data_IF_477381945438
#
_entry.id   IF_477381945438
#
_cell.length_a   1.000
_cell.length_b   1.000
_cell.length_c   1.000
_cell.angle_alpha   90.00
_cell.angle_beta   90.00
_cell.angle_gamma   90.00
#
_symmetry.space_group_name_H-M   'P 1'
#
loop_
_entity.id
_entity.type
_entity.pdbx_description
1 polymer ?
#
# COMPACT_ATOMS: atom_id res chain seq x y z
N UNK A 1 15.28 73.53 12.89
CA UNK A 1 14.45 74.30 12.80
C UNK A 1 14.65 73.24 11.31
N UNK A 2 12.93 72.96 11.27
CA UNK A 2 12.56 72.59 9.81
C UNK A 2 12.82 73.22 8.53
N UNK A 3 12.85 72.96 7.48
CA UNK A 3 12.63 72.75 6.69
C UNK A 3 12.82 71.92 5.01
N UNK A 4 11.97 70.88 4.59
CA UNK A 4 10.90 70.51 3.55
C UNK A 4 11.90 70.75 2.25
N UNK A 5 12.05 69.73 1.12
CA UNK A 5 11.33 69.41 0.29
C UNK A 5 12.13 70.13 -1.54
N UNK A 6 12.13 69.13 -2.46
CA UNK A 6 12.00 69.13 -3.77
C UNK A 6 13.26 68.81 -4.73
N UNK A 7 13.23 67.64 -5.19
CA UNK A 7 12.97 67.19 -6.72
C UNK A 7 13.39 67.58 -7.72
N UNK A 8 13.56 66.47 -8.49
CA UNK A 8 14.35 66.79 -10.24
C UNK A 8 15.37 66.09 -11.12
N UNK A 9 14.74 65.11 -11.42
CA UNK A 9 15.52 64.57 -12.60
C UNK A 9 16.82 64.58 -13.07
N UNK A 10 17.48 63.40 -13.05
CA UNK A 10 18.81 63.05 -13.95
C UNK A 10 17.83 61.87 -14.60
N UNK A 11 18.51 62.06 -15.76
CA UNK A 11 18.39 61.33 -16.94
C UNK A 11 19.80 60.54 -17.29
N UNK A 12 20.09 59.23 -16.55
CA UNK A 12 21.43 58.66 -17.09
C UNK A 12 21.07 57.76 -18.53
N UNK A 13 22.30 57.93 -19.54
CA UNK A 13 22.04 57.56 -20.90
C UNK A 13 22.42 56.09 -20.76
N UNK A 14 21.80 55.18 -21.10
CA UNK A 14 22.09 53.79 -21.50
C UNK A 14 22.95 53.40 -22.17
N UNK A 15 24.39 52.45 -21.71
CA UNK A 15 25.17 51.80 -22.38
C UNK A 15 24.66 50.75 -22.33
N UNK A 16 24.38 50.05 -23.77
CA UNK A 16 23.95 48.59 -24.45
C UNK A 16 25.76 47.91 -24.08
N UNK A 17 25.69 46.77 -23.46
CA UNK A 17 26.44 45.85 -23.62
C UNK A 17 25.68 44.20 -23.79
N UNK A 18 25.81 43.99 -25.37
CA UNK A 18 25.54 42.95 -25.52
C UNK A 18 26.59 41.75 -24.72
N UNK A 19 26.17 40.72 -23.60
CA UNK A 19 26.60 39.64 -23.86
C UNK A 19 25.90 38.00 -24.06
N UNK A 20 25.97 37.93 -25.20
CA UNK A 20 25.96 36.78 -25.48
C UNK A 20 26.21 35.46 -24.39
N UNK A 21 25.33 35.18 -23.86
CA UNK A 21 25.46 33.87 -23.27
C UNK A 21 24.20 32.98 -24.22
N UNK A 22 25.04 32.25 -25.31
CA UNK A 22 23.92 31.29 -25.68
C UNK A 22 25.23 29.83 -25.03
N UNK A 23 24.00 29.13 -24.14
CA UNK A 23 24.40 27.83 -23.37
C UNK A 23 23.20 27.13 -22.99
N UNK A 24 22.47 25.84 -23.57
CA UNK A 24 22.02 25.56 -23.57
C UNK A 24 20.64 25.05 -22.50
N UNK A 25 19.51 25.43 -22.07
CA UNK A 25 18.22 25.30 -21.38
C UNK A 25 17.69 24.65 -22.18
N UNK A 26 18.15 23.18 -21.07
CA UNK A 26 17.48 21.94 -21.82
C UNK A 26 15.94 22.37 -21.33
N UNK A 27 15.40 22.17 -22.06
CA UNK A 27 13.77 22.10 -21.87
C UNK A 27 13.58 20.85 -21.62
N UNK A 28 13.01 20.50 -20.38
CA UNK A 28 12.51 19.75 -19.33
C UNK A 28 11.19 19.88 -19.73
N UNK A 29 10.38 18.84 -20.60
CA UNK A 29 8.90 18.94 -21.01
C UNK A 29 8.36 18.93 -19.49
N UNK A 30 7.66 20.14 -19.22
CA UNK A 30 6.58 20.81 -18.62
C UNK A 30 5.63 19.84 -18.60
N UNK A 31 5.74 18.45 -18.02
CA UNK A 31 4.39 17.36 -18.30
C UNK A 31 3.43 18.64 -17.53
N UNK A 32 2.53 19.52 -18.16
CA UNK A 32 1.57 19.97 -18.04
C UNK A 32 0.53 18.63 -17.46
N UNK A 33 0.42 17.89 -16.12
CA UNK A 33 -0.47 17.49 -16.07
C UNK A 33 -1.67 18.37 -15.18
N UNK A 34 -2.43 18.95 -15.97
CA UNK A 34 -3.88 19.31 -15.60
C UNK A 34 -4.64 18.57 -14.71
N UNK A 35 -5.60 18.88 -13.93
CA UNK A 35 -5.83 18.13 -12.98
C UNK A 35 -6.70 16.85 -13.69
N UNK A 36 -6.35 15.62 -13.38
CA UNK A 36 -7.14 14.87 -13.66
C UNK A 36 -8.53 14.44 -13.78
N UNK A 37 -9.79 15.15 -14.60
CA UNK A 37 -10.90 15.08 -14.23
C UNK A 37 -11.57 13.36 -14.14
N UNK A 38 -11.83 12.77 -12.88
CA UNK A 38 -12.46 11.26 -12.63
C UNK A 38 -13.79 11.10 -13.83
N UNK A 39 -13.77 9.68 -14.70
CA UNK A 39 -14.64 9.57 -15.25
C UNK A 39 -15.85 9.36 -14.64
N UNK A 40 -16.98 9.68 -15.12
CA UNK A 40 -18.06 9.25 -14.08
C UNK A 40 -18.33 7.82 -14.35
N UNK A 41 -18.68 7.27 -13.40
CA UNK A 41 -18.90 5.39 -13.47
C UNK A 41 -20.05 5.88 -14.43
N UNK A 42 -20.18 4.59 -15.01
CA UNK A 42 -21.08 3.81 -15.86
C UNK A 42 -22.24 3.72 -14.99
N UNK A 43 -22.10 2.66 -13.73
CA UNK A 43 -22.84 2.43 -12.81
C UNK A 43 -22.67 2.63 -10.95
N UNK A 44 -23.57 3.07 -10.85
CA UNK A 44 -23.49 3.48 -9.24
C UNK A 44 -24.00 2.84 -8.49
N UNK A 45 -24.24 2.28 -7.03
CA UNK A 45 -24.90 1.74 -6.50
C UNK A 45 -25.65 2.59 -5.52
N UNK A 46 -26.73 3.05 -5.26
CA UNK A 46 -27.56 3.24 -4.02
C UNK A 46 -27.41 2.86 -2.80
N UNK A 47 -26.20 3.30 -2.17
CA UNK A 47 -26.46 2.85 -0.46
C UNK A 47 -27.42 2.90 0.69
N UNK A 48 -28.50 3.82 0.23
CA UNK A 48 -30.01 3.71 0.75
C UNK A 48 -31.27 4.60 0.12
N UNK A 49 -32.14 4.78 1.03
CA UNK A 49 -33.23 5.33 0.36
C UNK A 49 -33.17 6.81 -0.75
N UNK A 50 -32.97 6.41 -1.55
CA UNK A 50 -32.45 7.47 -2.32
C UNK A 50 -34.04 8.48 -3.64
N UNK A 51 -34.29 9.69 -2.64
CA UNK A 51 -35.20 10.48 -3.38
C UNK A 51 -34.82 11.14 -5.10
N UNK A 52 -35.13 10.75 -5.98
CA UNK A 52 -35.30 11.18 -7.28
C UNK A 52 -36.38 12.44 -7.73
N UNK A 53 -35.10 13.33 -8.69
CA UNK A 53 -35.87 14.81 -8.67
C UNK A 53 -35.67 15.11 -10.29
N UNK A 54 -36.83 15.99 -10.67
CA UNK A 54 -36.96 15.99 -12.02
C UNK A 54 -35.97 17.30 -12.55
N UNK A 55 -35.08 17.99 -11.63
CA UNK A 55 -33.96 18.86 -11.59
C UNK A 55 -33.07 18.80 -10.53
N UNK A 56 -31.65 19.03 -10.84
CA UNK A 56 -30.89 18.72 -10.01
C UNK A 56 -30.75 20.13 -8.98
N UNK A 57 -32.06 20.17 -7.96
CA UNK A 57 -32.49 21.30 -7.42
C UNK A 57 -33.12 20.52 -6.06
N UNK A 58 -32.81 20.94 -4.56
CA UNK A 58 -32.97 19.74 -3.02
C UNK A 58 -34.20 20.64 -2.89
N UNK A 59 -34.47 21.93 -3.08
CA UNK A 59 -35.39 22.53 -2.99
C UNK A 59 -36.78 22.43 -3.47
N UNK A 60 -36.76 21.37 -4.57
CA UNK A 60 -38.13 20.56 -4.68
C UNK A 60 -38.23 19.65 -4.40
N UNK A 61 -39.65 18.93 -4.50
CA UNK A 61 -40.23 17.94 -3.55
C UNK A 61 -39.80 16.82 -4.59
N UNK A 62 -39.27 15.64 -4.23
CA UNK A 62 -38.78 14.29 -4.66
C UNK A 62 -40.05 13.98 -5.50
N UNK A 63 -40.00 13.62 -6.85
CA UNK A 63 -40.91 12.83 -7.83
C UNK A 63 -41.24 11.26 -7.39
N UNK A 64 -40.30 10.32 -7.06
CA UNK A 64 -40.61 9.18 -6.18
C UNK A 64 -38.85 9.40 -5.93
N UNK A 65 -38.74 7.86 -4.91
CA UNK A 65 -37.70 7.31 -4.30
C UNK A 65 -37.35 5.82 -4.88
N UNK A 66 -35.92 5.94 -4.87
CA UNK A 66 -35.25 4.38 -5.24
C UNK A 66 -34.99 3.62 -3.95
N UNK A 67 -35.36 2.49 -3.35
CA UNK A 67 -34.60 1.69 -2.59
C UNK A 67 -32.68 1.09 -3.18
N UNK A 68 -32.04 1.14 -1.97
CA UNK A 68 -30.61 0.92 -2.15
C UNK A 68 -30.75 -0.36 -3.55
N UNK A 69 -30.10 0.06 -4.50
CA UNK A 69 -29.80 -0.48 -6.28
C UNK A 69 -29.09 -0.13 -6.70
N UNK A 70 -28.36 -0.75 -8.00
CA UNK A 70 -26.96 0.00 -9.24
C UNK A 70 -28.31 0.46 -9.93
N UNK A 71 -27.76 1.74 -10.02
CA UNK A 71 -28.33 2.16 -11.46
C UNK A 71 -27.46 2.75 -12.58
N UNK A 72 -27.92 2.92 -13.58
CA UNK A 72 -27.06 3.56 -14.95
C UNK A 72 -27.11 4.90 -14.94
N UNK A 73 -25.68 5.80 -14.99
CA UNK A 73 -25.96 7.05 -15.09
C UNK A 73 -25.51 7.41 -16.25
N UNK A 74 -25.99 8.68 -16.07
CA UNK A 74 -26.33 9.30 -17.53
C UNK A 74 -25.61 11.03 -18.14
N UNK A 75 -25.22 11.35 -16.89
CA UNK A 75 -24.22 13.13 -16.94
C UNK A 75 -24.56 12.98 -15.35
N UNK A 76 -23.99 13.99 -15.14
CA UNK A 76 -23.69 14.71 -13.74
C UNK A 76 -23.43 16.15 -13.71
N UNK A 77 -23.74 16.80 -12.77
CA UNK A 77 -23.70 18.08 -12.39
C UNK A 77 -22.07 18.68 -12.76
N UNK A 78 -22.13 20.30 -12.69
CA UNK A 78 -21.03 20.78 -13.18
C UNK A 78 -20.17 20.52 -12.19
N UNK A 79 -19.05 20.21 -12.23
CA UNK A 79 -17.86 20.24 -11.10
C UNK A 79 -18.50 19.04 -10.08
N UNK A 80 -18.66 17.81 -10.76
CA UNK A 80 -19.59 16.75 -9.10
C UNK A 80 -18.16 16.45 -8.65
N UNK A 81 -16.87 16.50 -9.02
CA UNK A 81 -16.08 15.81 -9.38
C UNK A 81 -14.86 16.31 -7.96
N UNK A 82 -15.17 18.21 -7.87
CA UNK A 82 -14.59 18.88 -6.89
C UNK A 82 -15.39 18.46 -5.80
N UNK A 83 -14.10 18.52 -4.85
CA UNK A 83 -14.44 18.75 -3.07
C UNK A 83 -14.81 19.66 -2.67
N UNK A 84 -15.50 20.62 -3.08
CA UNK A 84 -16.19 22.15 -2.98
C UNK A 84 -17.61 21.87 -2.19
N UNK A 85 -18.29 21.13 -2.45
CA UNK A 85 -19.61 20.70 -2.27
C UNK A 85 -19.27 18.97 -1.70
N UNK A 86 -20.07 18.94 -0.37
CA UNK A 86 -20.40 17.16 0.26
C UNK A 86 -21.72 16.77 -0.69
N UNK A 87 -21.86 17.37 -1.76
CA UNK A 87 -23.13 16.83 -2.04
C UNK A 87 -23.33 16.62 -3.83
N UNK A 88 -23.39 15.81 -4.72
CA UNK A 88 -23.37 15.67 -5.64
C UNK A 88 -24.53 15.25 -6.79
N UNK A 89 -24.77 16.05 -7.59
CA UNK A 89 -26.27 16.18 -8.27
C UNK A 89 -25.41 15.01 -9.94
N UNK A 90 -25.97 13.38 -9.63
CA UNK A 90 -25.80 12.63 -11.08
C UNK A 90 -27.63 12.09 -11.50
N UNK A 91 -27.42 12.22 -12.53
CA UNK A 91 -28.04 11.62 -12.97
C UNK A 91 -28.48 10.31 -13.47
N UNK A 92 -29.62 9.86 -13.62
CA UNK A 92 -29.67 7.92 -13.63
C UNK A 92 -30.80 7.70 -14.70
N UNK A 93 -30.69 6.61 -15.36
CA UNK A 93 -31.65 6.36 -16.29
C UNK A 93 -33.13 5.64 -14.82
N UNK A 94 -34.42 5.69 -15.46
CA UNK A 94 -35.19 5.06 -14.83
C UNK A 94 -35.89 4.69 -15.73
N UNK A 95 -36.67 3.56 -15.60
CA UNK A 95 -37.25 2.83 -17.05
C UNK A 95 -38.94 3.25 -16.93
N UNK A 96 -38.92 4.12 -15.94
CA UNK A 96 -40.57 4.19 -15.66
C UNK A 96 -40.95 5.76 -15.88
N UNK A 97 -39.90 6.72 -15.38
CA UNK A 97 -40.17 8.29 -15.66
C UNK A 97 -38.85 9.10 -16.51
N UNK A 98 -38.13 8.33 -17.31
CA UNK A 98 -37.24 8.77 -18.08
C UNK A 98 -35.95 9.07 -16.90
N UNK A 99 -34.75 10.14 -17.43
CA UNK A 99 -33.46 10.14 -16.39
C UNK A 99 -33.96 11.26 -15.38
N UNK A 100 -33.90 10.92 -14.39
CA UNK A 100 -34.25 11.61 -13.26
C UNK A 100 -32.72 12.22 -12.21
N UNK A 101 -32.58 13.07 -11.72
CA UNK A 101 -31.62 13.57 -10.46
C UNK A 101 -31.53 12.55 -9.71
N UNK A 102 -30.56 12.54 -8.72
CA UNK A 102 -30.16 12.13 -7.58
C UNK A 102 -28.77 12.60 -7.21
N UNK A 103 -29.56 13.18 -5.61
CA UNK A 103 -28.31 13.92 -4.77
C UNK A 103 -27.87 12.94 -3.78
N UNK A 104 -26.56 13.10 -3.84
CA UNK A 104 -25.52 11.92 -3.41
C UNK A 104 -24.51 12.45 -2.67
N UNK A 105 -24.12 12.28 -1.53
CA UNK A 105 -22.88 12.30 -0.70
C UNK A 105 -21.88 12.32 -1.31
N UNK A 106 -20.77 12.91 -1.73
CA UNK A 106 -20.16 13.07 -2.91
C UNK A 106 -18.91 11.83 -2.76
N UNK A 107 -18.26 10.83 -1.22
CA UNK A 107 -17.81 9.98 -0.94
C UNK A 107 -18.68 8.66 -1.78
N UNK A 108 -20.05 8.55 -1.88
CA UNK A 108 -21.11 7.71 -2.14
C UNK A 108 -21.16 7.64 -3.47
N UNK A 109 -20.54 8.23 -4.60
CA UNK A 109 -20.87 7.83 -5.72
C UNK A 109 -19.33 6.88 -6.59
N UNK A 110 -19.87 5.29 -6.74
CA UNK A 110 -18.58 4.37 -6.85
C UNK A 110 -19.83 3.06 -6.73
N UNK A 111 -19.62 2.58 -7.37
CA UNK A 111 -20.25 0.64 -7.45
C UNK A 111 -19.39 -0.23 -6.29
N UNK A 112 -20.52 -0.76 -5.63
CA UNK A 112 -19.94 -2.14 -4.32
C UNK A 112 -20.03 -3.34 -5.77
N UNK A 113 -19.21 -3.78 -6.00
CA UNK A 113 -18.61 -5.19 -6.61
C UNK A 113 -18.50 -6.41 -5.99
N UNK A 114 -19.07 -7.72 -6.04
CA UNK A 114 -19.07 -8.79 -5.47
C UNK A 114 -17.58 -8.73 -5.73
N UNK A 115 -16.67 -9.62 -4.89
CA UNK A 115 -15.85 -10.26 -4.43
C UNK A 115 -15.60 -11.37 -3.53
N UNK A 116 -14.45 -12.61 -3.33
CA UNK A 116 -14.41 -13.69 -2.60
C UNK A 116 -13.09 -13.26 -2.36
N UNK A 117 -12.49 -12.67 -1.49
CA UNK A 117 -11.14 -12.63 -1.05
C UNK A 117 -11.22 -12.77 0.48
N UNK A 118 -9.67 -12.85 1.05
CA UNK A 118 -9.08 -12.79 2.28
C UNK A 118 -8.67 -11.58 2.41
N UNK A 119 -8.57 -10.96 3.38
CA UNK A 119 -8.07 -9.65 4.26
C UNK A 119 -7.44 -9.76 5.31
N UNK A 120 -6.20 -9.41 5.30
CA UNK A 120 -5.74 -9.47 7.00
C UNK A 120 -5.31 -8.26 7.78
N UNK A 121 -6.59 -7.97 8.65
CA UNK A 121 -6.48 -6.79 9.32
C UNK A 121 -4.83 -6.87 10.24
N UNK A 122 -3.75 -6.22 9.80
CA UNK A 122 -2.90 -6.25 10.68
C UNK A 122 -2.91 -5.14 12.17
N UNK A 123 -4.05 -4.48 12.34
CA UNK A 123 -4.06 -3.64 13.45
C UNK A 123 -5.60 -3.54 13.75
N UNK A 124 -5.79 -2.94 15.16
CA UNK A 124 -7.63 -3.21 14.79
C UNK A 124 -8.13 -2.39 14.31
N UNK A 125 -9.22 -2.49 13.59
CA UNK A 125 -10.14 -2.34 12.79
C UNK A 125 -11.89 -1.52 12.79
N UNK A 126 -11.99 -0.24 12.72
CA UNK A 126 -13.13 0.23 12.94
C UNK A 126 -14.27 -0.39 12.13
N UNK A 127 -15.49 -0.71 12.64
CA UNK A 127 -16.62 -1.17 11.21
C UNK A 127 -17.45 -0.20 11.21
N UNK A 128 -18.31 -0.14 9.89
CA UNK A 128 -18.66 0.67 8.96
C UNK A 128 -19.92 0.19 8.24
N UNK A 129 -21.60 1.24 8.45
CA UNK A 129 -22.42 0.55 8.22
C UNK A 129 -22.92 0.78 6.43
N UNK A 130 -21.93 1.14 5.94
CA UNK A 130 -21.64 1.89 4.72
C UNK A 130 -20.22 2.15 4.26
N UNK A 131 -20.01 2.03 2.90
CA UNK A 131 -18.64 2.56 2.77
C UNK A 131 -17.89 3.73 2.70
N UNK A 132 -18.60 4.31 3.87
CA UNK A 132 -18.18 5.77 4.52
C UNK A 132 -17.69 6.05 5.34
N UNK A 133 -16.88 7.05 5.90
CA UNK A 133 -16.51 7.43 6.71
C UNK A 133 -17.60 7.75 7.62
N UNK A 134 -18.26 8.44 7.28
CA UNK A 134 -19.46 8.86 8.15
C UNK A 134 -19.91 8.06 8.76
N UNK A 135 -20.29 6.64 7.81
CA UNK A 135 -20.92 5.37 8.82
C UNK A 135 -20.10 4.39 9.71
N UNK A 136 -19.21 4.92 10.73
CA UNK A 136 -18.36 4.26 11.50
C UNK A 136 -19.14 3.71 12.71
N UNK A 137 -19.30 2.94 12.71
CA UNK A 137 -19.71 2.23 14.47
C UNK A 137 -18.60 2.19 15.62
N UNK A 138 -19.03 1.46 17.00
CA UNK A 138 -18.23 1.80 18.02
C UNK A 138 -17.50 0.76 17.51
N UNK A 139 -18.04 -0.30 16.99
CA UNK A 139 -17.57 -2.01 16.95
C UNK A 139 -16.17 -1.69 16.21
N UNK A 140 -15.28 -2.84 16.70
CA UNK A 140 -13.36 -2.48 16.49
C UNK A 140 -13.50 -4.31 16.29
N UNK A 141 -13.16 -4.72 15.15
CA UNK A 141 -11.98 -6.03 15.10
C UNK A 141 -10.58 -6.32 15.45
N UNK A 142 -10.48 -6.75 16.43
CA UNK A 142 -8.48 -7.39 16.64
C UNK A 142 -8.15 -7.51 15.60
N UNK A 143 -6.54 -7.37 15.12
CA UNK A 143 -6.45 -7.74 14.07
C UNK A 143 -6.67 -9.33 13.81
N UNK A 144 -6.72 -9.69 12.78
CA UNK A 144 -7.07 -11.20 12.24
C UNK A 144 -7.26 -11.14 10.70
N UNK A 145 -7.48 -12.28 10.03
CA UNK A 145 -8.22 -12.33 8.77
C UNK A 145 -9.28 -12.58 8.95
N UNK A 146 -10.27 -11.78 7.78
CA UNK A 146 -11.36 -11.58 7.68
C UNK A 146 -12.18 -12.10 5.85
N UNK A 147 -13.02 -12.81 5.81
CA UNK A 147 -13.12 -12.44 4.27
C UNK A 147 -14.25 -11.63 3.84
N UNK A 148 -13.90 -10.87 2.76
CA UNK A 148 -14.86 -9.96 2.16
C UNK A 148 -15.13 -10.58 1.23
N UNK A 149 -16.42 -10.35 1.11
CA UNK A 149 -17.64 -10.21 0.27
C UNK A 149 -18.02 -9.40 -0.89
N UNK A 150 -17.65 -8.11 -0.75
CA UNK A 150 -17.73 -6.88 -1.41
C UNK A 150 -16.69 -5.68 -1.41
N UNK A 151 -16.60 -4.89 -2.72
CA UNK A 151 -15.34 -4.23 -2.29
C UNK A 151 -16.43 -2.68 -3.37
N UNK A 152 -16.16 -1.73 -2.67
CA UNK A 152 -16.80 -0.56 -2.99
C UNK A 152 -15.61 0.57 -4.06
N UNK A 153 -15.53 0.33 -5.08
CA UNK A 153 -15.08 0.90 -6.07
C UNK A 153 -15.51 2.59 -6.28
N UNK A 154 -14.75 3.74 -5.81
CA UNK A 154 -15.23 4.90 -6.01
C UNK A 154 -14.13 5.61 -6.80
N UNK A 155 -14.48 6.85 -7.55
CA UNK A 155 -13.59 7.54 -8.62
C UNK A 155 -13.10 8.75 -7.59
N UNK A 156 -13.14 8.49 -6.27
CA UNK A 156 -12.76 9.24 -5.08
C UNK A 156 -11.84 8.92 -3.42
N UNK A 157 -11.78 6.91 -3.98
CA UNK A 157 -10.88 6.39 -3.33
C UNK A 157 -9.26 6.83 -2.75
N UNK A 158 -9.04 7.97 -2.72
CA UNK A 158 -7.39 8.20 -1.88
C UNK A 158 -6.67 7.27 -1.40
N UNK A 159 -6.98 6.98 -0.03
CA UNK A 159 -6.20 6.34 0.87
C UNK A 159 -6.45 4.44 0.78
N UNK A 160 -7.42 4.43 0.80
CA UNK A 160 -8.07 2.82 0.75
C UNK A 160 -8.97 2.54 -0.01
N UNK A 161 -9.58 1.21 -0.46
CA UNK A 161 -10.35 0.91 -0.97
C UNK A 161 -10.93 0.02 0.25
N UNK A 162 -12.51 0.56 0.22
CA UNK A 162 -13.64 -0.30 1.33
C UNK A 162 -13.72 -1.26 0.91
N UNK A 163 -13.73 -2.37 1.86
CA UNK A 163 -14.42 -3.70 1.87
C UNK A 163 -15.76 -3.92 2.92
N UNK A 164 -15.94 -4.68 2.08
CA UNK A 164 -17.61 -5.14 3.02
C UNK A 164 -17.10 -6.81 3.23
N UNK A 165 -16.81 -7.24 4.74
CA UNK A 165 -16.69 -8.25 5.63
C UNK A 165 -17.64 -8.69 5.96
N UNK A 166 -17.43 -10.31 6.22
CA UNK A 166 -18.54 -11.09 6.92
C UNK A 166 -18.49 -11.01 8.10
N UNK A 167 -19.01 -10.61 9.33
CA UNK A 167 -18.97 -10.58 10.30
C UNK A 167 -20.18 -11.94 11.14
N UNK A 168 -19.96 -12.43 12.27
CA UNK A 168 -20.42 -13.65 12.84
C UNK A 168 -21.37 -13.25 13.42
N UNK A 169 -21.45 -11.53 13.73
CA UNK A 169 -22.37 -11.46 15.00
C UNK A 169 -23.08 -9.83 14.63
N UNK A 170 -22.51 -8.81 13.97
CA UNK A 170 -22.79 -8.12 13.29
C UNK A 170 -23.55 -8.24 11.69
N UNK A 171 -23.58 -9.27 11.38
CA UNK A 171 -23.86 -9.26 10.14
C UNK A 171 -22.93 -8.70 8.97
N UNK A 172 -22.95 -8.46 7.77
CA UNK A 172 -22.17 -7.77 6.66
C UNK A 172 -21.74 -6.47 7.14
N UNK A 173 -20.02 -6.02 6.88
CA UNK A 173 -19.91 -4.44 7.74
C UNK A 173 -18.88 -4.14 6.84
N UNK A 174 -18.69 -3.07 6.58
CA UNK A 174 -17.90 -2.42 6.26
C UNK A 174 -16.61 -1.95 6.68
N UNK A 175 -14.90 -2.44 6.41
CA UNK A 175 -13.96 -2.01 6.75
C UNK A 175 -13.44 -0.72 5.92
N UNK A 176 -13.45 0.50 6.49
CA UNK A 176 -13.01 1.64 5.37
C UNK A 176 -12.10 2.31 6.03
N UNK A 177 -11.37 3.23 5.61
CA UNK A 177 -10.17 3.64 5.33
C UNK A 177 -8.98 3.03 6.34
N UNK A 178 -8.58 2.42 5.98
CA UNK A 178 -7.77 1.32 6.58
C UNK A 178 -6.45 0.86 6.15
N UNK A 179 -5.55 1.72 6.43
CA UNK A 179 -4.72 1.33 5.67
C UNK A 179 -3.60 0.36 5.64
N UNK A 180 -3.62 -0.43 6.80
CA UNK A 180 -2.84 -1.95 7.34
C UNK A 180 -3.75 -2.81 6.81
N UNK A 181 -4.01 -3.17 5.63
CA UNK A 181 -4.76 -3.83 5.73
C UNK A 181 -4.23 -5.05 4.58
N UNK A 182 -3.82 -6.28 4.11
CA UNK A 182 -3.45 -6.82 3.35
C UNK A 182 -4.14 -7.55 2.64
N UNK A 183 -4.35 -7.46 1.34
CA UNK A 183 -5.42 -7.63 0.43
C UNK A 183 -4.44 -9.42 -0.37
N UNK A 184 -5.05 -10.05 -1.40
CA UNK A 184 -4.81 -10.84 -2.19
C UNK A 184 -4.00 -12.19 -0.92
N UNK A 185 -4.71 -12.92 0.20
CA UNK A 185 -4.12 -13.85 1.38
C UNK A 185 -4.47 -14.64 0.81
N UNK A 186 -4.22 -15.71 0.47
CA UNK A 186 -4.69 -16.98 0.57
C UNK A 186 -4.70 -17.80 1.88
N UNK A 187 -5.48 -18.32 2.17
CA UNK A 187 -5.70 -19.31 3.13
C UNK A 187 -5.03 -20.73 3.02
N UNK A 188 -4.22 -21.17 3.57
CA UNK A 188 -3.32 -22.20 3.60
C UNK A 188 -3.59 -23.74 4.54
N UNK A 189 -3.79 -23.49 6.27
CA UNK A 189 -3.86 -23.89 6.67
C UNK A 189 -3.05 -25.64 6.74
N UNK A 190 -2.01 -25.61 6.50
CA UNK A 190 -0.92 -26.81 6.98
C UNK A 190 0.16 -26.82 7.39
N UNK A 191 0.12 -27.98 8.16
CA UNK A 191 1.73 -27.73 8.61
C UNK A 191 3.45 -27.42 7.35
N UNK A 192 3.88 -26.62 7.79
CA UNK A 192 5.22 -26.40 7.13
C UNK A 192 6.41 -26.48 8.23
N UNK A 193 7.50 -27.06 7.14
CA UNK A 193 8.67 -27.03 8.06
C UNK A 193 9.65 -26.28 7.74
N UNK A 194 10.65 -25.41 9.19
CA UNK A 194 11.37 -24.54 8.63
C UNK A 194 12.05 -25.01 9.14
N UNK A 195 13.37 -25.38 7.85
CA UNK A 195 14.36 -26.28 8.52
C UNK A 195 15.93 -25.99 8.57
N UNK A 196 15.63 -24.77 8.99
CA UNK A 196 17.19 -24.16 9.25
C UNK A 196 16.38 -22.76 10.32
N UNK A 197 17.70 -21.96 10.93
CA UNK A 197 17.28 -20.52 11.52
C UNK A 197 16.89 -19.79 10.73
N UNK A 198 15.08 -19.76 11.30
CA UNK A 198 14.88 -18.58 10.11
C UNK A 198 14.02 -16.96 10.97
N UNK A 199 13.92 -15.83 10.21
CA UNK A 199 14.01 -14.58 11.05
C UNK A 199 12.37 -14.58 11.56
N UNK A 200 12.57 -14.76 12.74
CA UNK A 200 10.89 -14.04 13.50
C UNK A 200 10.88 -13.13 13.22
N UNK A 201 9.12 -12.69 12.97
CA UNK A 201 8.76 -11.26 12.67
C UNK A 201 7.42 -11.37 13.45
N UNK A 202 7.37 -10.22 14.23
CA UNK A 202 6.45 -10.41 15.38
C UNK A 202 5.42 -9.21 14.73
N UNK A 203 5.96 -8.87 13.38
CA UNK A 203 4.52 -8.22 12.98
C UNK A 203 5.41 -8.47 11.32
N UNK A 204 3.95 -8.26 10.51
CA UNK A 204 4.01 -8.53 9.04
C UNK A 204 5.53 -7.55 8.57
N UNK A 205 5.62 -6.41 8.99
CA UNK A 205 6.73 -5.49 8.66
C UNK A 205 8.15 -5.56 9.21
N UNK A 206 8.19 -6.37 10.18
CA UNK A 206 9.16 -6.42 11.28
C UNK A 206 10.99 -6.23 10.39
N UNK A 207 10.65 -6.99 8.67
CA UNK A 207 11.83 -7.22 8.17
C UNK A 207 12.49 -5.49 7.71
N UNK A 208 11.52 -4.76 7.60
CA UNK A 208 11.60 -3.49 6.73
C UNK A 208 12.30 -2.24 8.44
N UNK A 209 11.67 -2.97 8.77
CA UNK A 209 12.07 -2.18 10.26
C UNK A 209 13.34 -2.34 10.74
N UNK A 210 14.04 -3.49 10.61
CA UNK A 210 15.30 -3.72 10.80
C UNK A 210 16.08 -2.48 10.56
N UNK A 211 17.51 -2.07 11.69
CA UNK A 211 18.12 -1.12 11.19
C UNK A 211 19.83 -1.68 11.08
N UNK A 212 19.75 -2.40 12.33
CA UNK A 212 21.05 -3.33 12.35
C UNK A 212 20.67 -4.78 12.25
N UNK A 213 21.32 -5.94 12.40
CA UNK A 213 21.91 -7.31 12.09
C UNK A 213 21.63 -7.66 13.54
N UNK A 214 21.63 -7.49 14.63
CA UNK A 214 21.51 -7.73 15.99
C UNK A 214 19.82 -7.60 16.42
N UNK A 215 19.12 -6.86 15.46
CA UNK A 215 17.59 -6.61 15.89
C UNK A 215 16.95 -7.81 15.02
N UNK A 216 17.74 -8.77 14.39
CA UNK A 216 17.08 -9.76 14.25
C UNK A 216 16.85 -11.04 14.89
N UNK A 217 15.75 -11.20 15.67
CA UNK A 217 15.00 -12.21 16.14
C UNK A 217 15.26 -13.75 15.26
N UNK A 218 16.38 -14.51 15.85
CA UNK A 218 16.02 -16.12 14.54
C UNK A 218 15.46 -17.12 15.52
N UNK A 219 14.47 -17.88 14.97
CA UNK A 219 14.02 -19.18 15.82
C UNK A 219 14.74 -20.37 15.47
N UNK A 220 15.28 -21.47 15.74
CA UNK A 220 15.65 -22.67 15.57
C UNK A 220 14.83 -23.35 14.50
N UNK A 221 15.26 -23.95 13.81
CA UNK A 221 14.77 -25.38 12.93
C UNK A 221 13.06 -26.19 13.69
N UNK A 222 11.95 -25.57 12.99
CA UNK A 222 10.79 -26.10 13.96
C UNK A 222 9.69 -26.49 12.66
N UNK A 223 8.85 -27.50 13.17
CA UNK A 223 7.42 -27.55 12.88
C UNK A 223 6.67 -26.47 13.29
N UNK A 224 6.03 -25.61 12.14
CA UNK A 224 4.74 -24.65 12.46
C UNK A 224 3.58 -25.17 11.65
N UNK A 225 2.68 -24.21 12.28
CA UNK A 225 1.26 -24.49 11.34
C UNK A 225 1.22 -22.82 10.30
N UNK A 226 1.08 -23.03 9.06
CA UNK A 226 1.12 -22.07 8.28
C UNK A 226 -0.39 -21.44 8.10
N UNK A 227 -0.94 -20.61 8.50
CA UNK A 227 -2.67 -20.47 8.56
C UNK A 227 -2.50 -19.54 7.37
N UNK A 228 -2.13 -18.70 6.92
CA UNK A 228 -2.45 -17.86 6.07
C UNK A 228 -0.65 -17.15 5.25
N UNK A 229 -1.07 -16.97 3.66
CA UNK A 229 0.34 -16.40 2.79
C UNK A 229 -0.13 -15.13 2.13
N UNK A 230 0.66 -14.19 2.43
CA UNK A 230 0.50 -13.18 1.18
C UNK A 230 1.10 -13.73 -0.27
N UNK A 231 1.09 -12.41 -0.87
CA UNK A 231 1.48 -12.94 -2.37
C UNK A 231 3.29 -12.31 -2.33
N UNK A 232 3.69 -12.02 -1.42
CA UNK A 232 4.87 -11.38 -1.15
C UNK A 232 5.63 -12.68 -0.58
N UNK A 233 4.54 -14.35 -0.35
CA UNK A 233 5.19 -15.34 0.17
C UNK A 233 5.78 -14.76 1.56
N UNK A 234 4.85 -14.18 2.30
CA UNK A 234 5.02 -14.17 4.13
C UNK A 234 4.24 -15.45 4.34
N UNK A 235 4.07 -15.78 5.19
CA UNK A 235 3.36 -16.48 6.01
C UNK A 235 3.05 -16.08 7.57
N UNK A 236 1.58 -16.23 8.16
CA UNK A 236 1.73 -15.94 9.23
C UNK A 236 1.48 -17.39 9.85
N UNK A 237 2.11 -17.65 10.60
CA UNK A 237 2.34 -19.20 11.57
C UNK A 237 1.69 -19.23 13.01
N UNK A 238 1.69 -20.43 13.24
CA UNK A 238 1.57 -20.83 14.90
C UNK A 238 2.42 -21.67 15.55
N UNK A 239 3.03 -21.35 16.23
CA UNK A 239 4.44 -22.90 16.53
C UNK A 239 3.41 -23.84 17.35
N UNK A 240 4.14 -24.34 17.84
CA UNK A 240 3.45 -25.97 19.06
C UNK A 240 3.22 -25.51 20.03
N UNK A 241 4.29 -24.25 20.45
CA UNK A 241 3.30 -23.26 21.74
C UNK A 241 1.98 -22.40 21.96
N UNK A 242 1.59 -22.53 20.74
CA UNK A 242 0.69 -21.56 20.67
C UNK A 242 0.99 -19.96 20.16
N UNK A 243 2.02 -20.02 20.16
CA UNK A 243 2.93 -18.74 19.83
C UNK A 243 2.81 -18.86 17.95
N UNK A 244 1.89 -17.41 17.84
CA UNK A 244 1.30 -16.85 16.68
C UNK A 244 2.60 -15.33 16.19
N UNK A 245 3.02 -15.77 14.60
CA UNK A 245 4.40 -14.57 14.29
C UNK A 245 4.28 -14.87 12.81
N UNK A 246 5.13 -14.04 11.94
CA UNK A 246 5.44 -14.21 10.76
C UNK A 246 6.51 -14.60 10.51
N UNK A 247 6.57 -15.20 9.37
CA UNK A 247 7.71 -15.88 8.88
C UNK A 247 7.65 -15.50 6.82
N UNK A 248 8.92 -15.33 6.18
CA UNK A 248 9.33 -15.57 5.11
C UNK A 248 10.40 -16.22 4.89
N UNK A 249 9.94 -17.64 4.21
CA UNK A 249 10.87 -18.73 3.73
C UNK A 249 12.23 -18.62 3.69
N UNK A 250 12.70 -16.86 3.40
CA UNK A 250 13.64 -17.48 2.24
C UNK A 250 14.92 -16.04 3.13
N UNK A 251 13.86 -15.81 4.10
CA UNK A 251 14.50 -15.11 5.24
C UNK A 251 14.89 -15.87 6.74
N UNK A 252 15.78 -17.47 6.13
CA UNK A 252 16.80 -18.07 7.12
C UNK A 252 17.98 -18.74 6.26
N UNK A 253 18.31 -19.14 6.84
CA UNK A 253 20.15 -19.37 6.82
C UNK A 253 19.96 -20.77 5.70
N UNK A 254 20.59 -20.95 4.74
CA UNK A 254 20.65 -21.84 3.81
C UNK A 254 20.64 -23.47 4.35
N UNK A 255 19.63 -24.25 3.85
CA UNK A 255 19.86 -25.70 4.14
C UNK A 255 20.94 -26.01 2.84
N UNK A 256 21.62 -27.09 3.92
CA UNK A 256 23.14 -27.62 2.89
C UNK A 256 24.44 -26.56 2.88
N UNK A 257 24.59 -25.75 4.05
CA UNK A 257 26.05 -25.12 4.12
C UNK A 257 26.82 -25.90 4.67
N UNK A 258 28.09 -25.66 4.08
CA UNK A 258 28.91 -26.79 4.39
C UNK A 258 29.63 -26.08 5.06
N UNK A 259 30.49 -26.40 6.36
CA UNK A 259 31.63 -25.74 6.90
C UNK A 259 32.82 -25.97 6.12
N UNK A 260 33.47 -24.64 6.14
CA UNK A 260 34.99 -24.22 5.56
C UNK A 260 36.19 -23.72 6.16
N UNK A 261 37.33 -23.58 6.02
CA UNK A 261 37.88 -22.48 6.51
C UNK A 261 38.98 -21.79 5.62
N UNK A 262 38.04 -21.30 4.76
CA UNK A 262 39.20 -20.89 3.14
C UNK A 262 39.27 -18.93 3.44
N UNK A 263 39.98 -18.79 2.83
CA UNK A 263 40.44 -17.19 2.61
C UNK A 263 39.96 -16.98 1.21
N UNK A 264 38.69 -16.23 0.81
CA UNK A 264 38.59 -15.84 0.02
C UNK A 264 39.01 -14.20 -0.44
N UNK A 265 39.54 -14.05 -1.20
CA UNK A 265 39.76 -12.56 -1.84
C UNK A 265 38.42 -11.64 -2.81
N UNK A 266 38.01 -10.82 -1.81
CA UNK A 266 37.70 -9.80 -2.58
C UNK A 266 38.46 -8.76 -3.49
N UNK A 267 38.13 -8.55 -4.97
CA UNK A 267 38.34 -7.54 -5.56
C UNK A 267 37.88 -6.68 -5.44
N UNK A 268 36.62 -6.25 -5.43
CA UNK A 268 35.43 -5.10 -5.59
C UNK A 268 34.80 -5.04 -4.01
N UNK A 269 33.92 -3.77 -4.31
CA UNK A 269 33.10 -4.04 -2.44
C UNK A 269 31.72 -5.34 -3.16
N UNK A 270 31.40 -5.72 -1.76
CA UNK A 270 30.69 -6.80 -1.57
C UNK A 270 29.53 -6.28 -0.95
N UNK A 271 28.09 -6.61 -1.52
CA UNK A 271 27.34 -6.77 -0.36
C UNK A 271 27.26 -7.50 1.18
N UNK A 272 26.66 -7.31 2.02
CA UNK A 272 26.59 -8.02 3.15
C UNK A 272 25.36 -7.98 3.08
N UNK A 273 24.89 -9.54 3.65
CA UNK A 273 23.73 -10.31 3.07
C UNK A 273 23.04 -10.82 4.38
N UNK A 274 22.35 -10.90 5.36
CA UNK A 274 21.87 -11.44 6.55
C UNK A 274 21.13 -13.24 5.97
N UNK A 275 20.59 -12.90 4.83
CA UNK A 275 20.74 -14.42 4.18
C UNK A 275 20.73 -14.37 2.88
N UNK A 276 21.29 -15.47 2.00
CA UNK A 276 21.66 -15.43 0.73
C UNK A 276 20.35 -15.44 -0.29
N UNK A 277 19.18 -15.98 0.04
CA UNK A 277 18.06 -16.05 -0.81
C UNK A 277 17.46 -14.78 -1.13
N UNK A 278 16.80 -14.59 -2.31
CA UNK A 278 16.38 -13.21 -2.05
C UNK A 278 14.86 -13.09 -1.84
N UNK A 279 14.06 -12.23 -1.67
CA UNK A 279 14.81 -11.16 -1.21
C UNK A 279 15.87 -11.42 -0.31
N UNK A 280 16.41 -10.17 0.36
CA UNK A 280 17.54 -10.78 1.22
C UNK A 280 17.88 -9.32 1.79
N UNK A 281 17.82 -9.01 3.25
CA UNK A 281 18.38 -8.07 4.11
C UNK A 281 20.06 -7.85 3.94
N UNK A 282 19.87 -6.50 3.69
CA UNK A 282 21.66 -6.42 3.00
C UNK A 282 22.10 -5.21 4.60
N UNK A 283 23.26 -5.46 4.95
CA UNK A 283 23.49 -4.63 6.02
C UNK A 283 24.82 -3.96 5.77
N UNK A 284 25.47 -3.04 4.91
CA UNK A 284 26.34 -2.54 3.98
C UNK A 284 27.37 -3.41 3.06
N UNK A 285 28.40 -3.09 2.89
CA UNK A 285 29.47 -3.44 1.89
C UNK A 285 30.77 -3.46 2.36
N UNK A 286 31.39 -4.05 1.99
CA UNK A 286 32.76 -4.51 2.40
C UNK A 286 33.76 -3.99 1.03
N UNK A 287 34.80 -3.44 1.58
CA UNK A 287 35.77 -2.95 0.75
C UNK A 287 36.78 -4.16 -0.38
N UNK A 288 37.21 -4.05 -1.10
CA UNK A 288 38.23 -5.02 -1.77
C UNK A 288 39.25 -5.31 -0.35
N UNK A 289 39.27 -6.83 0.48
CA UNK A 289 39.98 -6.99 1.24
C UNK A 289 40.21 -9.08 0.86
N UNK A 290 41.28 -9.43 1.64
CA UNK A 290 41.11 -11.21 2.27
C UNK A 290 39.95 -11.12 3.19
N UNK A 291 39.20 -12.46 3.12
CA UNK A 291 38.29 -12.56 4.75
C UNK A 291 38.47 -14.12 4.69
N UNK A 292 38.37 -14.66 5.82
CA UNK A 292 38.13 -16.06 6.48
C UNK A 292 36.25 -16.66 6.09
N UNK A 293 36.30 -17.35 5.58
CA UNK A 293 34.84 -17.81 5.58
C UNK A 293 35.13 -19.42 6.76
N UNK A 294 33.96 -19.04 7.11
CA UNK A 294 33.48 -20.28 7.95
C UNK A 294 32.56 -21.30 7.76
N UNK A 295 31.68 -20.73 6.36
CA UNK A 295 30.45 -21.88 5.43
C UNK A 295 30.48 -20.77 4.13
N UNK A 296 30.41 -22.01 3.09
CA UNK A 296 29.83 -21.69 1.91
C UNK A 296 28.04 -22.83 1.78
N UNK A 297 27.85 -22.27 0.70
CA UNK A 297 26.60 -22.68 -0.10
C UNK A 297 26.59 -22.15 -1.20
N UNK A 298 26.08 -23.47 -2.15
CA UNK A 298 26.39 -23.19 -3.62
C UNK A 298 24.21 -22.95 -3.78
N UNK A 299 23.74 -21.87 -4.21
CA UNK A 299 22.72 -21.42 -4.90
C UNK A 299 22.02 -22.40 -5.66
N UNK A 300 20.75 -22.32 -6.32
CA UNK A 300 20.25 -23.43 -7.28
C UNK A 300 20.67 -22.91 -8.48
N UNK A 301 21.00 -21.67 -8.30
CA UNK A 301 21.67 -21.28 -10.11
C UNK A 301 23.03 -21.26 -9.84
N UNK A 302 23.55 -22.02 -9.44
CA UNK A 302 25.10 -22.51 -9.15
C UNK A 302 26.24 -21.27 -9.00
N UNK A 303 25.48 -20.29 -8.12
CA UNK A 303 26.44 -19.18 -7.42
C UNK A 303 26.59 -19.54 -6.01
N UNK A 304 28.11 -19.37 -6.07
CA UNK A 304 28.92 -19.36 -4.35
C UNK A 304 28.63 -18.61 -3.40
N UNK A 305 28.19 -18.67 -2.02
CA UNK A 305 27.92 -17.79 -1.17
C UNK A 305 28.77 -18.06 -0.10
N UNK A 306 29.75 -17.15 0.60
CA UNK A 306 30.32 -17.20 1.52
C UNK A 306 30.09 -16.94 2.48
N UNK A 307 29.74 -17.55 3.92
CA UNK A 307 29.48 -17.08 5.40
C UNK A 307 30.73 -16.55 6.00
N UNK A 308 31.31 -15.07 6.52
CA UNK A 308 32.32 -14.53 7.35
C UNK A 308 31.88 -14.27 8.13
N UNK A 309 32.54 -13.45 9.41
CA UNK A 309 32.31 -12.81 10.33
C UNK A 309 32.79 -11.04 10.01
N UNK A 310 31.93 -10.40 10.67
CA UNK A 310 31.97 -9.13 10.30
C UNK A 310 31.85 -8.00 11.62
N UNK A 311 32.49 -6.78 11.35
CA UNK A 311 31.52 -6.04 12.47
C UNK A 311 30.52 -5.37 12.76
N UNK A 312 29.49 -5.97 11.79
CA UNK A 312 28.21 -6.26 12.38
C UNK A 312 27.55 -7.46 12.93
N UNK A 313 28.13 -8.18 12.76
CA UNK A 313 27.70 -9.92 12.65
C UNK A 313 28.30 -10.49 11.55
N UNK A 314 27.67 -12.05 11.75
CA UNK A 314 28.23 -12.81 10.47
C UNK A 314 27.21 -12.70 9.31
N UNK A 315 28.00 -12.86 8.31
CA UNK A 315 26.66 -12.14 6.94
C UNK A 315 27.35 -13.18 5.99
N UNK A 316 26.57 -13.40 5.24
CA UNK A 316 26.64 -13.83 3.51
C UNK A 316 27.24 -12.58 2.93
N UNK A 317 28.16 -13.35 1.67
CA UNK A 317 28.61 -12.16 0.42
C UNK A 317 28.72 -13.35 -0.74
N UNK A 318 28.48 -12.87 -1.82
CA UNK A 318 28.71 -13.08 -3.10
C UNK A 318 29.95 -12.43 -3.49
N UNK A 319 31.27 -12.78 -3.67
CA UNK A 319 32.20 -12.35 -4.11
C UNK A 319 32.31 -11.86 -5.91
N UNK A 320 31.39 -12.64 -6.62
CA UNK A 320 31.37 -12.27 -7.70
C UNK A 320 30.46 -11.79 -8.39
N UNK A 321 29.73 -10.71 -7.20
CA UNK A 321 28.54 -9.86 -7.42
C UNK A 321 28.76 -8.36 -7.17
#
# INVERSE_FOLDING_TARGET
>A
MRKNLLLGKMKLYVLVCLLALSGLAGTLPAYALGPHIPELPPVITLLEETPLYAEPDASLSPVAALSPQDVETVEAGASWYARTDDRVWIKIKTTWAGNLWVNLHYQSVGVVKPVDTYLILLWGAYLYTQPLVSAQTEAVLSPQTVHANAVFESPFAYLSTPYRIETSWLGDMWVVANPHVLTNVEIVNQDMELPTETLYMEDYDSANRMQRPSDAKLIPPQQVFAMEKTEQGVYHVRSQDGSVFWVHPDYAQPSGAEQIKETVELKQSVTLYMFPKAPSLRFGMLSPQNVTAFEKWTDPEGKVWYHINTWVGSMWIQPDQ
#
